data_IF_443401107219
#
_entry.id   IF_443401107219
#
_cell.length_a   1.000
_cell.length_b   1.000
_cell.length_c   1.000
_cell.angle_alpha   90.00
_cell.angle_beta   90.00
_cell.angle_gamma   90.00
#
_symmetry.space_group_name_H-M   'P 1'
#
loop_
_entity.id
_entity.type
_entity.pdbx_description
1 polymer ?
#
# COMPACT_ATOMS: atom_id res chain seq x y z
N UNK A 1 -30.86 2.77 1.40
CA UNK A 1 -29.79 1.99 1.33
C UNK A 1 -30.71 1.01 2.66
N UNK A 2 -31.71 1.13 3.43
CA UNK A 2 -32.28 -0.20 4.12
C UNK A 2 -32.71 -1.34 3.72
N UNK A 3 -33.38 -1.06 2.55
CA UNK A 3 -34.16 -2.08 1.51
C UNK A 3 -33.21 -2.64 0.94
N UNK A 4 -32.15 -2.16 0.99
CA UNK A 4 -31.08 -2.86 0.16
C UNK A 4 -30.19 -3.99 1.10
N UNK A 5 -30.43 -3.58 2.21
CA UNK A 5 -29.78 -4.77 3.16
C UNK A 5 -29.00 -3.19 4.25
N UNK A 6 -28.84 -2.38 4.14
CA UNK A 6 -28.38 -1.85 5.20
C UNK A 6 -28.62 -1.39 6.46
N UNK A 7 -27.33 -1.74 7.27
CA UNK A 7 -28.14 -1.85 8.94
C UNK A 7 -27.59 -0.78 9.44
N UNK A 8 -27.73 -0.12 10.64
CA UNK A 8 -27.08 0.61 11.37
C UNK A 8 -25.52 0.29 11.39
N UNK A 9 -24.44 0.94 11.56
CA UNK A 9 -23.03 0.57 11.34
C UNK A 9 -22.68 0.25 12.92
N UNK A 10 -21.94 -0.83 13.08
CA UNK A 10 -21.11 -1.26 14.61
C UNK A 10 -20.24 -0.46 14.56
N UNK A 11 -19.46 0.17 15.92
CA UNK A 11 -17.74 0.50 15.32
C UNK A 11 -17.18 -0.84 15.43
N UNK A 12 -15.76 -0.83 14.46
CA UNK A 12 -14.93 -1.39 14.14
C UNK A 12 -14.14 -1.55 15.93
N UNK A 13 -13.96 -3.17 16.09
CA UNK A 13 -13.26 -3.76 17.30
C UNK A 13 -12.21 -4.35 16.77
N UNK A 14 -10.82 -3.81 16.97
CA UNK A 14 -9.18 -4.14 16.85
C UNK A 14 -8.51 -5.22 17.97
N UNK A 15 -7.97 -6.42 18.16
CA UNK A 15 -7.32 -6.54 18.90
C UNK A 15 -5.87 -7.02 18.28
N UNK A 16 -4.64 -6.53 19.00
CA UNK A 16 -3.40 -6.43 18.58
C UNK A 16 -2.60 -7.54 19.60
N UNK A 17 -1.65 -7.76 19.27
CA UNK A 17 -0.68 -8.97 20.32
C UNK A 17 0.30 -8.67 19.64
N UNK A 18 1.88 -7.58 20.32
CA UNK A 18 2.92 -8.08 19.52
C UNK A 18 4.05 -8.72 20.73
N UNK A 19 4.87 -9.29 20.43
CA UNK A 19 6.21 -9.72 20.94
C UNK A 19 7.46 -9.23 20.14
N UNK A 20 8.39 -8.54 20.54
CA UNK A 20 9.51 -8.02 20.18
C UNK A 20 10.52 -8.76 20.92
N UNK A 21 11.88 -8.62 19.93
CA UNK A 21 13.43 -8.49 20.80
C UNK A 21 14.17 -7.61 19.94
N UNK A 22 14.96 -6.75 21.22
CA UNK A 22 16.39 -6.03 20.69
C UNK A 22 17.60 -6.13 20.99
N UNK A 23 17.92 -6.14 20.12
CA UNK A 23 19.76 -6.50 20.73
C UNK A 23 20.86 -5.56 20.13
N UNK A 24 21.74 -5.77 20.70
CA UNK A 24 22.95 -5.05 20.33
C UNK A 24 24.16 -5.56 20.71
N UNK A 25 24.45 -6.85 19.53
CA UNK A 25 24.94 -7.90 19.93
C UNK A 25 26.74 -7.37 19.74
N UNK A 26 26.64 -6.55 19.29
CA UNK A 26 28.05 -5.90 18.90
C UNK A 26 28.15 -4.07 18.98
N UNK A 27 29.35 -3.34 18.95
CA UNK A 27 28.95 -1.85 19.54
C UNK A 27 28.42 -1.29 17.56
N UNK A 28 28.10 -0.49 17.96
CA UNK A 28 26.82 -0.14 16.68
C UNK A 28 26.76 -0.94 15.78
N UNK A 29 26.27 -2.01 16.28
CA UNK A 29 24.86 -2.70 15.69
C UNK A 29 23.80 -3.09 16.80
N UNK A 30 22.68 -2.53 15.67
CA UNK A 30 21.42 -2.54 16.31
C UNK A 30 20.63 -3.09 15.55
N UNK A 31 19.87 -4.09 16.06
CA UNK A 31 18.82 -5.10 16.02
C UNK A 31 17.35 -5.19 16.68
N UNK A 32 16.14 -5.55 15.58
CA UNK A 32 15.47 -5.42 16.08
C UNK A 32 14.13 -6.60 15.20
N UNK A 33 13.38 -7.24 16.21
CA UNK A 33 12.34 -8.28 15.39
C UNK A 33 11.25 -8.35 16.08
N UNK A 34 10.11 -8.06 15.29
CA UNK A 34 8.90 -8.07 15.60
C UNK A 34 7.89 -9.14 15.17
N UNK A 35 7.29 -9.75 15.94
CA UNK A 35 5.98 -10.87 15.48
C UNK A 35 4.53 -9.98 16.04
N UNK A 36 3.44 -9.76 15.24
CA UNK A 36 2.27 -9.69 15.46
C UNK A 36 1.42 -9.88 14.53
N UNK A 37 0.21 -10.31 15.43
CA UNK A 37 -1.06 -10.44 15.01
C UNK A 37 -1.85 -9.48 15.70
N UNK A 38 -2.82 -8.92 14.66
CA UNK A 38 -4.01 -7.76 14.48
C UNK A 38 -5.62 -8.53 13.78
N UNK A 39 -6.24 -8.51 14.45
CA UNK A 39 -8.12 -8.55 14.27
C UNK A 39 -8.54 -7.51 14.31
N UNK A 40 -9.42 -7.61 13.28
CA UNK A 40 -10.42 -6.25 13.16
C UNK A 40 -11.77 -7.36 13.00
N UNK A 41 -12.69 -7.27 14.04
CA UNK A 41 -14.21 -7.24 13.95
C UNK A 41 -15.08 -6.44 13.42
N UNK A 42 -16.03 -6.73 12.81
CA UNK A 42 -16.89 -5.92 12.14
C UNK A 42 -16.55 -4.58 11.32
N UNK A 43 -15.47 -4.89 10.45
CA UNK A 43 -14.61 -4.20 9.62
C UNK A 43 -15.75 -3.64 8.60
N UNK A 44 -15.95 -2.48 8.42
CA UNK A 44 -16.64 -1.94 7.96
C UNK A 44 -16.10 -1.35 6.26
N UNK A 45 -16.84 -2.41 5.30
CA UNK A 45 -16.86 -2.81 4.22
C UNK A 45 -17.74 -1.48 2.95
N UNK A 46 -17.37 -1.69 1.72
CA UNK A 46 -18.57 -1.61 1.10
C UNK A 46 -19.30 -2.26 0.33
N UNK A 47 -20.97 -2.77 0.27
CA UNK A 47 -21.56 -4.17 0.17
C UNK A 47 -21.08 -4.70 -1.11
N UNK A 48 -20.15 -4.17 -2.23
CA UNK A 48 -20.31 -4.00 -3.56
C UNK A 48 -21.54 -3.38 -4.35
N UNK A 49 -21.31 -3.52 -5.51
CA UNK A 49 -22.11 -2.54 -6.29
C UNK A 49 -23.63 -3.85 -6.29
N UNK A 50 -24.67 -3.35 -6.02
CA UNK A 50 -25.99 -4.16 -6.54
C UNK A 50 -27.00 -3.27 -7.83
N UNK A 51 -27.16 -4.22 -8.70
CA UNK A 51 -27.86 -3.79 -9.48
C UNK A 51 -29.26 -4.71 -9.94
N UNK A 52 -30.40 -4.26 -11.04
CA UNK A 52 -31.14 -4.43 -11.08
C UNK A 52 -32.49 -4.06 -10.66
N UNK A 53 -33.71 -5.46 -10.57
CA UNK A 53 -35.02 -4.93 -9.73
C UNK A 53 -35.03 -4.56 -8.31
N UNK A 54 -33.83 -5.15 -7.74
CA UNK A 54 -33.25 -4.46 -6.34
C UNK A 54 -32.87 -3.41 -5.99
N UNK A 55 -31.96 -2.89 -6.51
CA UNK A 55 -31.45 -1.39 -6.51
C UNK A 55 -32.32 -0.66 -7.21
N UNK A 56 -33.41 -0.93 -8.20
CA UNK A 56 -34.46 -0.01 -8.38
C UNK A 56 -35.27 0.22 -7.38
N UNK A 57 -35.70 -0.40 -6.37
CA UNK A 57 -36.91 -0.86 -5.74
C UNK A 57 -35.81 -0.12 -4.84
N UNK A 58 -34.80 -0.20 -4.42
CA UNK A 58 -34.23 0.67 -3.34
C UNK A 58 -34.19 2.24 -3.19
N UNK A 59 -33.72 2.42 -4.98
CA UNK A 59 -33.61 3.95 -4.83
C UNK A 59 -35.27 4.54 -5.14
N UNK A 60 -36.06 4.05 -5.81
CA UNK A 60 -37.68 4.56 -5.52
C UNK A 60 -38.09 4.95 -4.38
N UNK A 61 -37.88 3.57 -2.89
CA UNK A 61 -38.56 3.69 -1.71
C UNK A 61 -37.50 4.61 -0.80
N UNK A 62 -36.62 5.31 -1.20
CA UNK A 62 -35.86 6.96 -0.67
C UNK A 62 -36.26 8.04 -1.53
N UNK A 63 -37.48 7.94 -2.61
CA UNK A 63 -38.13 9.00 -2.88
C UNK A 63 -37.51 9.97 -4.11
N UNK A 64 -36.48 8.93 -4.67
CA UNK A 64 -35.81 9.43 -6.05
C UNK A 64 -36.58 8.53 -6.87
N UNK A 65 -36.61 9.36 -8.24
CA UNK A 65 -37.38 8.91 -9.80
C UNK A 65 -36.58 8.37 -10.48
N UNK A 66 -36.69 6.93 -10.70
CA UNK A 66 -35.78 6.45 -11.67
C UNK A 66 -36.07 6.94 -13.16
N UNK A 67 -35.10 7.69 -13.37
CA UNK A 67 -35.73 7.65 -15.08
C UNK A 67 -35.68 6.35 -16.13
N UNK A 68 -36.51 6.44 -16.82
CA UNK A 68 -37.21 5.26 -17.76
C UNK A 68 -36.17 4.45 -18.47
N UNK A 69 -35.08 5.72 -18.70
CA UNK A 69 -34.12 5.53 -20.14
C UNK A 69 -32.62 5.25 -19.13
N UNK A 70 -32.60 4.97 -18.03
CA UNK A 70 -31.72 4.35 -17.25
C UNK A 70 -31.67 3.04 -16.88
N UNK A 71 -31.10 1.95 -17.85
CA UNK A 71 -31.27 0.38 -17.57
C UNK A 71 -30.76 0.09 -16.44
N UNK A 72 -28.87 0.66 -15.94
CA UNK A 72 -28.15 0.25 -15.06
C UNK A 72 -28.12 0.94 -13.70
N UNK A 73 -29.11 1.46 -13.17
CA UNK A 73 -29.26 2.25 -11.83
C UNK A 73 -28.22 1.35 -11.11
N UNK A 74 -27.29 1.55 -10.23
CA UNK A 74 -27.21 1.10 -9.00
C UNK A 74 -27.17 1.49 -7.64
N UNK A 75 -26.75 0.75 -6.52
CA UNK A 75 -26.71 1.10 -5.32
C UNK A 75 -25.59 0.21 -4.47
N UNK A 76 -24.72 1.21 -4.35
CA UNK A 76 -23.52 0.27 -2.68
C UNK A 76 -24.26 1.47 -1.47
N UNK A 77 -23.70 0.40 -0.24
CA UNK A 77 -23.62 0.92 0.82
C UNK A 77 -22.52 0.66 1.75
N UNK A 78 -22.12 0.94 2.71
CA UNK A 78 -20.96 0.48 3.70
C UNK A 78 -22.09 -0.47 5.02
N UNK A 79 -21.42 -1.64 5.23
CA UNK A 79 -21.70 -2.43 6.15
C UNK A 79 -20.42 -2.97 7.01
N UNK A 80 -20.90 -3.84 8.32
CA UNK A 80 -19.80 -4.68 8.86
C UNK A 80 -19.72 -5.70 8.23
N UNK A 81 -19.23 -5.86 7.11
CA UNK A 81 -19.14 -6.95 6.23
C UNK A 81 -18.55 -8.15 6.58
N UNK A 82 -17.19 -8.04 7.00
CA UNK A 82 -16.32 -8.76 7.78
C UNK A 82 -15.41 -8.78 8.85
N UNK A 83 -15.02 -9.99 9.03
CA UNK A 83 -13.69 -9.83 10.06
C UNK A 83 -12.59 -9.82 9.39
N UNK A 84 -11.60 -9.68 9.97
CA UNK A 84 -10.04 -9.99 9.38
C UNK A 84 -9.23 -10.44 10.36
N UNK A 85 -7.64 -10.65 9.92
CA UNK A 85 -6.66 -11.13 10.66
C UNK A 85 -5.24 -10.70 9.91
N UNK A 86 -4.56 -9.94 10.35
CA UNK A 86 -3.14 -9.64 9.95
C UNK A 86 -2.06 -10.09 10.64
N UNK A 87 -1.39 -10.86 10.35
CA UNK A 87 -0.08 -11.64 11.43
C UNK A 87 1.23 -11.22 10.52
N UNK A 88 2.54 -10.86 10.73
CA UNK A 88 3.13 -10.44 10.03
C UNK A 88 4.93 -10.78 10.85
N UNK A 89 5.54 -10.35 10.51
CA UNK A 89 7.18 -10.08 11.15
C UNK A 89 7.96 -8.90 10.81
N UNK A 90 8.38 -7.78 11.70
CA UNK A 90 9.28 -7.00 11.28
C UNK A 90 10.63 -7.25 11.67
N UNK A 91 11.65 -6.89 10.85
CA UNK A 91 12.72 -6.89 11.10
C UNK A 91 13.25 -5.54 10.70
N UNK A 92 14.53 -4.93 11.80
CA UNK A 92 15.08 -4.33 11.10
C UNK A 92 16.50 -4.23 11.95
N UNK A 93 17.87 -3.49 11.57
CA UNK A 93 18.79 -3.12 11.65
C UNK A 93 19.62 -1.89 11.09
N UNK A 94 20.32 -1.85 11.94
CA UNK A 94 21.56 -0.64 11.77
C UNK A 94 22.85 -0.75 12.21
N UNK A 95 23.96 -0.58 11.20
CA UNK A 95 25.24 -0.71 11.63
C UNK A 95 26.20 0.20 11.06
N UNK A 96 27.09 1.10 11.93
CA UNK A 96 27.86 1.83 11.12
C UNK A 96 29.30 1.59 10.73
N UNK A 97 29.73 1.59 9.80
CA UNK A 97 31.26 1.33 9.55
C UNK A 97 31.67 2.95 9.32
N UNK A 98 32.98 3.09 9.95
CA UNK A 98 34.26 4.00 9.90
C UNK A 98 35.49 3.64 9.30
N UNK A 99 35.43 4.32 8.54
CA UNK A 99 36.77 4.03 7.04
C UNK A 99 38.14 4.96 6.99
N UNK A 100 37.86 5.19 8.07
CA UNK A 100 38.79 6.62 8.39
C UNK A 100 38.73 7.85 7.72
N UNK A 101 39.88 8.16 6.85
CA UNK A 101 39.49 9.29 5.75
C UNK A 101 38.68 9.22 4.51
N UNK A 102 38.28 7.64 4.51
CA UNK A 102 37.46 7.69 3.34
C UNK A 102 36.04 8.02 3.96
N UNK A 103 35.96 8.32 5.31
CA UNK A 103 34.47 8.83 5.75
C UNK A 103 33.34 7.50 6.36
N UNK A 104 32.36 7.62 6.67
CA UNK A 104 31.59 7.07 7.65
C UNK A 104 30.42 6.79 6.67
N UNK A 105 29.77 4.87 6.80
CA UNK A 105 28.76 4.81 6.25
C UNK A 105 27.41 4.15 7.55
N UNK A 106 26.41 4.74 7.55
CA UNK A 106 25.55 3.74 8.33
C UNK A 106 24.25 3.27 7.45
N UNK A 107 24.96 2.02 7.33
CA UNK A 107 23.50 1.33 6.96
C UNK A 107 22.56 0.60 7.94
N UNK A 108 21.18 0.90 7.12
CA UNK A 108 20.24 0.40 7.61
C UNK A 108 19.46 -0.64 6.47
N UNK A 109 18.69 -1.54 7.18
CA UNK A 109 18.00 -2.47 6.59
C UNK A 109 16.24 -2.22 7.58
N UNK A 110 15.79 -3.20 6.13
CA UNK A 110 14.34 -3.27 7.07
C UNK A 110 13.27 -4.26 5.95
N UNK A 111 13.22 -5.21 7.18
CA UNK A 111 12.19 -6.21 6.29
C UNK A 111 10.71 -6.16 7.20
N UNK A 112 9.75 -6.19 6.20
CA UNK A 112 8.48 -6.98 6.84
C UNK A 112 7.79 -8.01 6.05
N UNK A 113 6.96 -8.86 6.68
CA UNK A 113 6.63 -9.67 5.43
C UNK A 113 5.51 -9.45 6.41
N UNK A 114 4.05 -9.75 5.61
CA UNK A 114 2.63 -10.06 6.28
C UNK A 114 1.92 -11.10 5.82
N UNK A 115 0.39 -11.33 6.15
CA UNK A 115 -0.21 -11.84 5.46
C UNK A 115 -1.92 -11.76 6.23
N UNK A 116 -2.32 -11.06 5.46
CA UNK A 116 -3.62 -10.65 5.52
C UNK A 116 -4.62 -12.16 5.06
N UNK A 117 -5.77 -11.81 5.83
CA UNK A 117 -7.07 -13.37 5.96
C UNK A 117 -8.33 -12.29 6.27
N UNK A 118 -9.22 -12.58 5.57
CA UNK A 118 -10.44 -12.74 5.90
C UNK A 118 -10.88 -13.64 6.81
N UNK A 119 -11.54 -13.66 8.00
CA UNK A 119 -11.76 -15.10 8.82
C UNK A 119 -13.28 -15.07 9.58
N UNK A 120 -13.92 -14.04 8.38
CA UNK A 120 -15.76 -14.34 8.36
C UNK A 120 -15.99 -13.47 7.70
N UNK A 121 -17.14 -13.74 7.54
CA UNK A 121 -17.92 -12.55 5.99
C UNK A 121 -19.48 -12.53 6.77
N UNK A 122 -19.78 -11.52 7.23
CA UNK A 122 -21.20 -11.54 7.50
C UNK A 122 -22.00 -10.79 6.27
N UNK A 123 -21.33 -10.57 5.18
CA UNK A 123 -22.32 -9.10 3.80
C UNK A 123 -23.00 -10.70 3.94
N UNK A 124 -24.24 -10.01 3.52
CA UNK A 124 -25.17 -10.85 2.77
C UNK A 124 -25.09 -11.13 1.21
N UNK A 125 -25.30 -12.03 1.08
CA UNK A 125 -24.85 -12.58 -0.71
C UNK A 125 -23.42 -12.96 -0.68
N UNK A 126 -22.64 -12.69 0.51
CA UNK A 126 -21.14 -12.89 0.45
C UNK A 126 -20.41 -11.97 0.24
N UNK A 127 -18.71 -11.94 0.37
CA UNK A 127 -17.95 -11.15 -0.28
C UNK A 127 -17.59 -11.28 -2.05
N UNK A 128 -17.69 -10.38 -3.14
CA UNK A 128 -17.50 -10.87 -4.01
C UNK A 128 -15.67 -10.56 -4.18
N UNK A 129 -15.04 -11.24 -5.32
CA UNK A 129 -13.78 -10.90 -5.44
C UNK A 129 -12.88 -9.56 -5.15
N UNK A 130 -13.23 -9.20 -6.59
CA UNK A 130 -13.09 -7.46 -6.54
C UNK A 130 -12.94 -6.68 -5.02
N UNK A 131 -14.46 -7.37 -4.18
CA UNK A 131 -14.28 -6.69 -2.74
C UNK A 131 -13.10 -7.17 -1.79
N UNK A 132 -13.15 -8.76 -1.91
CA UNK A 132 -12.17 -9.23 -1.22
C UNK A 132 -10.62 -8.71 -1.22
N UNK A 133 -9.91 -8.31 -2.67
CA UNK A 133 -8.76 -8.43 -2.89
C UNK A 133 -8.20 -7.50 -2.37
N UNK A 134 -8.67 -6.22 -2.29
CA UNK A 134 -8.22 -5.16 -1.67
C UNK A 134 -8.00 -4.77 -0.08
N UNK A 135 -8.43 -5.85 0.86
CA UNK A 135 -8.26 -6.36 1.75
C UNK A 135 -6.93 -7.71 1.73
N UNK A 136 -6.82 -8.69 0.93
CA UNK A 136 -6.27 -9.58 1.12
C UNK A 136 -5.19 -9.00 0.90
N UNK A 137 -4.64 -8.57 -1.10
CA UNK A 137 -3.57 -8.64 -1.83
C UNK A 137 -3.33 -7.28 -2.11
N UNK A 138 -4.04 -6.06 -2.23
CA UNK A 138 -3.74 -5.00 -2.61
C UNK A 138 -2.06 -4.22 -1.64
N UNK A 139 -1.48 -4.65 -0.90
CA UNK A 139 -0.73 -4.56 -0.24
C UNK A 139 0.92 -5.22 -0.88
N UNK A 140 1.49 -5.17 -0.80
CA UNK A 140 2.99 -6.20 -0.99
C UNK A 140 3.32 -7.25 0.36
N UNK A 141 2.77 -8.23 0.28
CA UNK A 141 3.23 -9.14 1.29
C UNK A 141 4.48 -9.08 1.85
N UNK A 142 5.81 -8.93 1.17
CA UNK A 142 6.73 -8.44 1.68
C UNK A 142 7.33 -7.25 1.16
N UNK A 143 8.38 -6.40 2.28
CA UNK A 143 9.25 -5.45 1.53
C UNK A 143 10.21 -5.39 2.09
N UNK A 144 11.64 -5.19 1.54
CA UNK A 144 12.82 -4.94 2.08
C UNK A 144 13.25 -3.91 1.66
N UNK A 145 13.74 -3.32 2.58
CA UNK A 145 14.41 -1.84 2.26
C UNK A 145 16.04 -1.90 2.71
N UNK A 146 16.67 -1.21 1.95
CA UNK A 146 18.36 -1.49 1.72
C UNK A 146 18.85 0.07 2.14
N UNK A 147 19.36 0.56 2.81
CA UNK A 147 19.88 1.67 2.52
C UNK A 147 21.26 2.26 3.60
N UNK A 148 22.07 3.04 2.38
CA UNK A 148 23.76 3.33 2.84
C UNK A 148 23.69 4.78 2.98
N UNK A 149 23.84 5.26 4.23
CA UNK A 149 24.11 6.89 4.25
C UNK A 149 25.49 7.35 4.62
N UNK A 150 26.43 7.99 3.55
CA UNK A 150 27.67 8.23 3.28
C UNK A 150 27.72 9.26 3.97
N UNK A 151 28.92 9.75 4.65
CA UNK A 151 29.24 10.94 5.63
C UNK A 151 31.06 11.11 5.05
N UNK A 152 31.38 12.39 4.73
CA UNK A 152 32.88 12.37 4.25
C UNK A 152 33.32 14.34 4.44
N UNK A 153 33.37 14.76 5.24
CA UNK A 153 33.94 15.98 5.36
C UNK A 153 32.32 16.82 4.86
N UNK A 154 32.97 17.72 3.90
CA UNK A 154 31.42 18.45 3.01
C UNK A 154 30.80 17.43 2.30
N UNK A 155 30.94 16.04 1.78
CA UNK A 155 30.34 15.08 1.55
C UNK A 155 29.33 14.74 2.01
N UNK A 156 28.29 14.21 1.60
CA UNK A 156 26.92 13.24 2.07
C UNK A 156 26.44 12.51 1.08
N UNK A 157 25.73 11.50 1.25
CA UNK A 157 25.15 10.67 0.06
C UNK A 157 24.24 9.86 0.30
N UNK A 158 23.07 9.55 -0.27
CA UNK A 158 22.36 8.50 -0.08
C UNK A 158 22.20 6.99 -1.07
N UNK A 159 22.01 6.15 -0.43
CA UNK A 159 21.68 5.52 -1.94
C UNK A 159 20.23 3.74 -0.97
N UNK A 160 19.16 4.30 -1.28
CA UNK A 160 18.16 3.25 -0.67
C UNK A 160 18.12 2.54 -2.05
N UNK A 161 17.89 1.30 -1.59
CA UNK A 161 16.76 0.18 -2.91
C UNK A 161 15.32 -0.83 -1.48
N UNK A 162 14.73 -0.48 -2.23
CA UNK A 162 13.17 -0.36 -1.91
C UNK A 162 12.77 -2.01 -2.81
N UNK A 163 13.17 -2.97 -2.13
CA UNK A 163 12.15 -4.06 -2.90
C UNK A 163 10.94 -4.59 -2.16
N UNK A 164 9.86 -4.15 -3.09
CA UNK A 164 8.22 -4.85 -3.17
C UNK A 164 8.01 -6.28 -3.69
N UNK A 165 6.97 -7.11 -2.67
CA UNK A 165 6.80 -8.22 -3.09
C UNK A 165 5.67 -7.88 -3.91
N UNK A 166 5.45 -9.06 -4.17
CA UNK A 166 4.04 -9.13 -5.28
C UNK A 166 2.68 -8.56 -5.11
N UNK A 167 2.08 -7.41 -5.77
CA UNK A 167 0.87 -7.16 -5.06
C UNK A 167 -0.15 -7.16 -5.98
N UNK A 168 -1.87 -7.73 -5.77
CA UNK A 168 -2.27 -7.96 -6.74
C UNK A 168 -3.76 -7.55 -6.66
N UNK A 169 -4.44 -7.01 -7.46
CA UNK A 169 -6.48 -6.46 -7.35
C UNK A 169 -6.78 -6.90 -8.36
N UNK A 170 -8.00 -7.33 -7.69
CA UNK A 170 -8.92 -8.55 -8.47
C UNK A 170 -10.18 -6.69 -8.44
N UNK A 171 -10.30 -6.99 -9.88
CA UNK A 171 -11.28 -5.44 -10.56
C UNK A 171 -12.41 -6.53 -11.31
N UNK A 172 -13.55 -5.74 -11.19
CA UNK A 172 -14.69 -6.48 -11.79
C UNK A 172 -15.09 -5.74 -13.37
N UNK A 173 -14.95 -6.69 -14.16
CA UNK A 173 -15.32 -5.74 -15.84
C UNK A 173 -16.30 -4.97 -16.18
N UNK A 174 -15.83 -3.93 -16.63
CA UNK A 174 -16.82 -2.98 -17.06
C UNK A 174 -17.74 -2.59 -15.46
N UNK A 175 -19.04 -1.84 -16.39
CA UNK A 175 -19.81 -0.85 -15.17
C UNK A 175 -20.53 -1.45 -13.91
N UNK A 176 -20.57 -2.65 -14.28
CA UNK A 176 -22.13 -3.61 -12.90
C UNK A 176 -21.62 -4.28 -11.91
N UNK A 177 -19.98 -3.35 -12.00
CA UNK A 177 -19.33 -4.08 -10.85
C UNK A 177 -19.59 -5.62 -10.35
N UNK A 178 -19.84 -6.54 -11.27
CA UNK A 178 -20.16 -7.73 -10.74
C UNK A 178 -19.37 -8.82 -12.30
N UNK A 179 -19.28 -10.01 -12.43
CA UNK A 179 -18.87 -11.13 -12.82
C UNK A 179 -18.37 -10.75 -14.22
N UNK A 180 -17.41 -10.58 -15.25
CA UNK A 180 -16.64 -11.44 -14.80
C UNK A 180 -15.21 -10.24 -14.23
N UNK A 181 -14.39 -11.46 -13.55
CA UNK A 181 -13.21 -10.43 -12.72
C UNK A 181 -12.11 -11.09 -13.05
N UNK A 182 -11.15 -9.66 -13.17
CA UNK A 182 -9.45 -9.55 -13.57
C UNK A 182 -8.80 -9.10 -12.48
N UNK A 183 -7.73 -10.21 -12.53
CA UNK A 183 -6.75 -9.59 -11.13
C UNK A 183 -5.51 -9.01 -12.09
N UNK A 184 -5.13 -8.07 -11.42
CA UNK A 184 -4.20 -7.03 -11.90
C UNK A 184 -2.94 -7.73 -11.46
N UNK A 185 -1.58 -7.82 -11.54
CA UNK A 185 -0.98 -8.35 -11.03
C UNK A 185 0.50 -7.79 -11.02
N UNK A 186 1.17 -7.13 -9.97
CA UNK A 186 2.65 -6.74 -10.56
C UNK A 186 3.66 -7.18 -9.52
N UNK A 187 4.50 -7.95 -10.61
CA UNK A 187 5.83 -8.28 -10.14
C UNK A 187 6.88 -7.52 -9.25
N UNK A 188 7.45 -8.49 -8.27
CA UNK A 188 8.35 -8.16 -7.39
C UNK A 188 9.25 -7.10 -7.95
N UNK A 189 9.16 -5.92 -7.84
CA UNK A 189 10.41 -4.77 -8.05
C UNK A 189 11.34 -4.39 -7.62
N UNK A 190 12.49 -3.92 -7.52
CA UNK A 190 13.08 -2.89 -7.19
C UNK A 190 13.37 -1.27 -7.19
N UNK A 191 13.33 -0.66 -6.30
CA UNK A 191 13.18 0.87 -7.01
C UNK A 191 14.57 1.28 -6.35
N UNK A 192 15.60 2.09 -6.72
CA UNK A 192 16.36 2.86 -6.30
C UNK A 192 16.68 4.03 -6.22
N UNK A 193 16.63 4.79 -5.48
CA UNK A 193 16.76 5.92 -4.86
C UNK A 193 18.66 6.97 -4.65
N UNK A 194 18.40 7.53 -5.38
CA UNK A 194 20.14 8.14 -4.66
C UNK A 194 19.75 9.65 -4.70
N UNK A 195 20.59 9.92 -3.58
CA UNK A 195 20.94 11.12 -3.52
C UNK A 195 22.43 11.72 -2.95
N UNK A 196 23.17 13.06 -3.64
CA UNK A 196 24.35 13.22 -2.83
C UNK A 196 24.46 14.92 -3.04
N UNK A 197 24.81 15.10 -1.63
CA UNK A 197 24.80 16.57 -1.33
C UNK A 197 26.34 17.32 -0.75
N UNK A 198 26.65 18.29 -1.34
CA UNK A 198 27.72 18.58 -0.73
C UNK A 198 27.93 20.24 -0.12
N UNK A 199 28.13 20.35 1.39
CA UNK A 199 28.14 21.68 2.07
C UNK A 199 29.27 22.50 1.13
N UNK A 200 28.60 23.23 0.52
CA UNK A 200 29.24 24.71 0.15
C UNK A 200 29.78 25.84 0.67
N UNK A 201 29.21 25.99 2.28
CA UNK A 201 29.31 26.32 3.09
C UNK A 201 28.72 25.96 4.24
N UNK A 202 29.28 26.26 5.68
CA UNK A 202 28.45 25.91 7.08
C UNK A 202 27.08 25.78 6.48
N UNK A 203 26.51 26.32 6.09
CA UNK A 203 25.36 27.53 5.85
C UNK A 203 24.61 26.83 4.72
N UNK A 204 25.20 26.35 3.61
CA UNK A 204 24.66 26.03 2.44
C UNK A 204 25.29 25.11 2.56
N UNK A 205 23.95 24.12 1.67
CA UNK A 205 23.97 22.55 0.99
C UNK A 205 23.78 22.72 0.02
N UNK A 206 24.32 22.15 -1.29
CA UNK A 206 23.86 22.07 -2.37
C UNK A 206 23.11 20.44 -2.34
N UNK A 207 22.28 19.84 -3.29
CA UNK A 207 21.90 18.40 -3.24
C UNK A 207 21.87 17.95 -4.45
N UNK A 208 21.86 17.02 -5.49
CA UNK A 208 21.20 16.65 -6.66
C UNK A 208 20.92 15.12 -5.76
N UNK A 209 19.54 14.61 -7.15
CA UNK A 209 19.37 13.28 -6.36
C UNK A 209 18.23 12.80 -7.56
N UNK A 210 17.94 11.28 -7.58
CA UNK A 210 17.01 10.70 -8.26
C UNK A 210 15.81 9.84 -7.44
N UNK A 211 15.06 9.81 -7.49
CA UNK A 211 14.00 9.01 -7.10
C UNK A 211 13.78 7.83 -8.31
N UNK A 212 13.45 6.75 -7.26
CA UNK A 212 13.30 5.72 -8.73
C UNK A 212 14.63 5.65 -9.96
N UNK A 213 15.52 6.16 -10.00
CA UNK A 213 16.84 5.96 -10.92
C UNK A 213 16.87 5.21 -11.96
N UNK A 214 16.74 3.73 -11.98
CA UNK A 214 16.29 2.90 -12.87
C UNK A 214 14.74 2.95 -13.36
N UNK A 215 14.21 4.02 -13.40
CA UNK A 215 12.89 4.07 -14.07
C UNK A 215 11.80 2.94 -14.28
N UNK A 216 11.80 2.04 -12.81
CA UNK A 216 10.97 0.98 -13.24
C UNK A 216 9.76 1.40 -13.25
N UNK A 217 8.70 0.83 -14.17
CA UNK A 217 7.26 0.89 -14.33
C UNK A 217 6.76 -0.29 -13.58
N UNK A 218 5.19 -0.44 -13.02
CA UNK A 218 4.59 -1.63 -12.57
C UNK A 218 3.85 -2.76 -13.85
N UNK A 219 3.81 -3.67 -13.83
CA UNK A 219 2.98 -4.38 -14.86
C UNK A 219 1.80 -3.55 -15.41
N UNK A 220 2.19 -3.97 -16.97
CA UNK A 220 0.79 -3.25 -17.19
C UNK A 220 -0.99 -3.52 -16.97
N UNK A 221 -1.75 -2.78 -16.57
CA UNK A 221 -2.89 -3.09 -16.46
C UNK A 221 -3.50 -4.00 -17.22
N UNK A 222 -4.43 -5.26 -16.86
CA UNK A 222 -5.55 -6.03 -17.81
C UNK A 222 -6.68 -5.62 -18.24
N UNK A 223 -7.03 -5.10 -17.09
CA UNK A 223 -8.35 -4.53 -16.76
C UNK A 223 -8.38 -3.84 -16.44
N UNK A 224 -9.05 -2.38 -16.70
CA UNK A 224 -8.83 -1.13 -16.68
C UNK A 224 -10.46 -0.46 -15.50
N UNK A 225 -11.09 -1.47 -15.23
CA UNK A 225 -12.78 -1.07 -15.05
C UNK A 225 -13.22 0.00 -15.58
N UNK A 226 -13.67 0.73 -15.05
CA UNK A 226 -14.44 2.18 -15.71
C UNK A 226 -13.53 3.06 -16.13
N UNK A 227 -12.43 3.20 -16.38
CA UNK A 227 -11.29 3.61 -17.49
C UNK A 227 -10.47 2.50 -17.94
N UNK A 228 -10.89 2.53 -19.49
CA UNK A 228 -9.65 2.25 -20.32
C UNK A 228 -8.62 3.27 -20.44
N UNK A 229 -8.47 4.40 -19.50
CA UNK A 229 -7.65 5.58 -19.33
C UNK A 229 -6.02 5.04 -18.96
N UNK A 230 -5.78 4.24 -17.91
CA UNK A 230 -4.60 3.89 -17.29
C UNK A 230 -4.03 2.76 -17.66
N UNK A 231 -2.62 3.01 -18.32
CA UNK A 231 -1.75 1.87 -18.74
C UNK A 231 -1.21 1.00 -17.82
N UNK A 232 -1.29 1.68 -16.10
CA UNK A 232 -0.15 0.74 -15.28
C UNK A 232 -1.90 1.32 -14.09
N UNK A 233 -1.37 0.02 -13.51
CA UNK A 233 -2.64 -0.09 -12.07
C UNK A 233 -2.08 1.06 -10.98
N UNK A 234 -3.04 2.04 -10.58
CA UNK A 234 -3.22 3.03 -9.51
C UNK A 234 -2.91 1.96 -8.71
N UNK A 235 -2.78 1.22 -7.81
CA UNK A 235 -2.54 0.43 -6.76
C UNK A 235 -0.70 0.23 -6.28
N UNK A 236 -0.32 0.54 -7.27
CA UNK A 236 1.13 0.39 -7.20
C UNK A 236 1.72 1.11 -6.07
N UNK A 237 2.43 -0.05 -5.15
CA UNK A 237 3.22 0.49 -4.23
C UNK A 237 4.41 1.30 -4.19
N UNK A 238 4.79 1.42 -5.44
CA UNK A 238 5.97 2.50 -5.60
C UNK A 238 5.77 3.36 -7.16
N UNK A 239 4.51 3.82 -7.03
CA UNK A 239 3.77 4.79 -8.00
C UNK A 239 3.61 4.08 -9.42
N UNK A 240 3.40 5.11 -10.60
CA UNK A 240 3.60 4.96 -11.70
C UNK A 240 4.15 5.71 -12.80
N UNK A 241 4.75 6.96 -12.26
CA UNK A 241 5.22 8.11 -12.78
C UNK A 241 6.91 7.65 -13.46
N UNK A 242 7.72 6.66 -13.18
CA UNK A 242 9.20 6.00 -12.92
C UNK A 242 10.12 7.12 -12.64
N UNK A 243 10.95 7.58 -12.93
CA UNK A 243 12.05 8.53 -12.34
C UNK A 243 11.79 9.70 -12.24
N UNK A 244 11.88 10.34 -11.30
CA UNK A 244 12.35 11.62 -10.97
C UNK A 244 13.56 12.31 -10.48
N UNK A 245 13.74 13.17 -11.06
CA UNK A 245 15.39 13.99 -10.98
C UNK A 245 14.83 15.47 -10.53
N UNK A 246 16.09 15.61 -9.37
CA UNK A 246 15.85 16.75 -8.56
C UNK A 246 17.18 17.81 -8.38
N UNK A 247 17.14 19.01 -8.14
CA UNK A 247 18.48 19.51 -7.37
C UNK A 247 17.85 20.13 -6.24
N UNK A 248 18.65 20.62 -4.77
CA UNK A 248 17.91 21.16 -3.67
C UNK A 248 18.89 21.82 -2.82
N UNK A 249 18.38 23.12 -2.87
CA UNK A 249 19.43 24.39 -1.64
C UNK A 249 18.61 23.62 -0.52
N UNK A 250 19.76 24.12 0.19
CA UNK A 250 19.20 23.76 1.88
C UNK A 250 19.77 24.83 2.88
N UNK A 251 19.66 26.00 3.44
CA UNK A 251 20.36 27.02 4.12
C UNK A 251 19.59 27.39 5.31
N UNK A 252 20.62 26.78 6.47
CA UNK A 252 20.53 26.96 7.73
C UNK A 252 21.03 28.25 8.28
N UNK A 253 19.86 29.04 8.78
CA UNK A 253 20.40 30.46 9.83
C UNK A 253 21.58 30.39 10.99
#
# INVERSE_FOLDING_TARGET
ATLAGAKRLAPEKSRNVSVGLVAAPAPRLHLSLDAYQIEIRHRIIGSGTLSGAGADAAIVAHGSVLDPSITDATVSYLTNGVDTRTRGLDASGDYATDFGDAGKVKWTAGWNVNKNRITNVTLAGGLNPASASPIIDATPKNKLILNARYLNGAWNGNLRATRYGVTELTVADGDTGGAPYHTNHIDPTVIVDLESGYDVTAHLTLSAGAKNLLNRHPDKAISQGYSHAYVYPSFSPFGINGAYYYVKGSYTF
#
